data_IF_747311161476
#
_entry.id   IF_747311161476
#
_cell.length_a   1.000
_cell.length_b   1.000
_cell.length_c   1.000
_cell.angle_alpha   90.00
_cell.angle_beta   90.00
_cell.angle_gamma   90.00
#
_symmetry.space_group_name_H-M   'P 1'
#
loop_
_entity.id
_entity.type
_entity.pdbx_description
1 polymer ?
#
# COMPACT_ATOMS: atom_id res chain seq x y z
N UNK A 1 6.19 0.75 -9.46
CA UNK A 1 6.43 1.68 -8.15
C UNK A 1 7.73 1.83 -7.42
N UNK A 2 7.83 3.13 -6.81
CA UNK A 2 8.82 3.38 -6.39
C UNK A 2 9.03 3.35 -5.19
N UNK A 3 9.74 2.85 -4.25
CA UNK A 3 9.92 2.92 -2.86
C UNK A 3 10.35 3.85 -2.11
N UNK A 4 11.24 4.56 -2.66
CA UNK A 4 11.91 6.22 -2.37
C UNK A 4 10.50 6.95 -2.35
N UNK A 5 9.74 6.73 -3.46
CA UNK A 5 8.66 7.69 -3.84
C UNK A 5 7.80 7.52 -2.81
N UNK A 6 7.54 6.43 -2.58
CA UNK A 6 6.11 6.34 -1.37
C UNK A 6 6.58 6.34 0.20
N UNK A 7 8.24 6.07 0.33
CA UNK A 7 8.59 6.81 1.20
C UNK A 7 8.42 8.08 1.87
N UNK A 8 8.82 9.03 0.58
CA UNK A 8 8.48 10.66 0.51
C UNK A 8 6.85 11.00 0.88
N UNK A 9 6.31 10.21 0.35
CA UNK A 9 4.69 10.70 -0.08
C UNK A 9 4.36 10.63 1.49
N UNK A 10 4.55 9.26 1.88
CA UNK A 10 4.32 8.70 3.55
C UNK A 10 5.23 9.84 4.41
N UNK A 11 5.97 10.37 3.60
CA UNK A 11 6.80 10.80 5.14
C UNK A 11 8.08 10.42 5.78
N UNK A 12 8.37 8.89 5.55
CA UNK A 12 9.52 8.58 5.97
C UNK A 12 10.76 8.26 5.60
N UNK A 13 11.92 8.36 6.71
CA UNK A 13 13.14 8.90 6.35
C UNK A 13 13.91 8.08 6.60
N UNK A 14 13.47 7.29 7.06
CA UNK A 14 14.37 6.20 7.41
C UNK A 14 13.99 4.85 6.82
N UNK A 15 14.97 4.04 7.22
CA UNK A 15 14.68 2.64 6.86
C UNK A 15 13.89 1.50 7.23
N UNK A 16 13.37 2.04 8.70
CA UNK A 16 12.94 0.92 9.50
C UNK A 16 11.58 -0.16 8.43
N UNK A 17 10.67 0.39 8.22
CA UNK A 17 9.63 0.25 7.30
C UNK A 17 9.88 -0.02 5.47
N UNK A 18 10.89 -0.28 5.60
CA UNK A 18 10.94 -0.60 3.99
C UNK A 18 10.55 -1.96 3.46
N UNK A 19 10.45 -3.13 4.29
CA UNK A 19 10.47 -4.40 4.20
C UNK A 19 8.47 -3.99 3.78
N UNK A 20 8.40 -3.49 4.76
CA UNK A 20 6.73 -3.40 5.08
C UNK A 20 6.21 -2.69 3.74
N UNK A 21 6.69 -1.72 3.53
CA UNK A 21 6.12 -0.81 2.36
C UNK A 21 6.93 -1.24 1.03
N UNK A 22 8.11 -2.38 0.89
CA UNK A 22 8.20 -3.17 -0.10
C UNK A 22 6.86 -4.12 -0.21
N UNK A 23 6.73 -5.10 0.60
CA UNK A 23 5.26 -5.92 0.49
C UNK A 23 4.69 -5.21 0.34
N UNK A 24 4.05 -4.32 1.06
CA UNK A 24 2.77 -3.46 0.63
C UNK A 24 3.00 -3.16 -1.19
N UNK A 25 3.32 -2.62 -1.89
CA UNK A 25 3.94 -2.16 -3.13
C UNK A 25 4.10 -3.47 -3.72
N UNK A 26 3.90 -4.66 -3.30
CA UNK A 26 4.05 -5.40 -4.31
C UNK A 26 2.40 -6.21 -4.41
N UNK A 27 2.11 -5.85 -3.11
CA UNK A 27 0.50 -6.34 -2.95
C UNK A 27 -0.44 -5.70 -4.34
N UNK A 28 -0.24 -4.10 -3.91
CA UNK A 28 -0.95 -2.96 -4.68
C UNK A 28 -0.87 -3.55 -6.50
N UNK A 29 0.82 -3.86 -6.89
CA UNK A 29 0.81 -4.37 -8.07
C UNK A 29 0.70 -5.18 -8.43
N UNK A 30 0.44 -6.07 -7.07
CA UNK A 30 -0.60 -7.62 -7.98
C UNK A 30 -1.97 -7.48 -7.96
N UNK A 31 -2.38 -6.85 -7.00
CA UNK A 31 -3.78 -6.03 -7.09
C UNK A 31 -3.55 -5.31 -8.66
N UNK A 32 -3.66 -4.59 -8.69
CA UNK A 32 -3.99 -3.79 -9.68
C UNK A 32 -3.80 -4.83 -11.34
N UNK A 33 -2.60 -5.16 -11.33
CA UNK A 33 -1.75 -6.19 -12.22
C UNK A 33 -3.23 -7.29 -12.68
N UNK A 34 -3.83 -8.14 -11.97
CA UNK A 34 -4.83 -8.83 -11.97
C UNK A 34 -6.06 -8.18 -11.86
N UNK A 35 -6.80 -7.29 -11.48
CA UNK A 35 -7.64 -6.41 -12.02
C UNK A 35 -7.51 -5.91 -13.27
N UNK A 36 -6.44 -5.81 -13.91
CA UNK A 36 -6.71 -4.86 -15.15
C UNK A 36 -6.09 -6.57 -15.58
N UNK A 37 -5.74 -7.62 -16.17
CA UNK A 37 -5.20 -8.64 -16.41
C UNK A 37 -3.85 -7.97 -17.30
N UNK A 38 -3.20 -7.27 -17.26
CA UNK A 38 -1.61 -7.03 -17.65
C UNK A 38 -0.59 -7.43 -16.68
N UNK A 39 0.49 -7.12 -17.71
CA UNK A 39 1.75 -8.00 -16.36
C UNK A 39 2.15 -7.13 -16.05
N UNK A 40 2.18 -5.58 -16.26
CA UNK A 40 2.85 -4.29 -15.92
C UNK A 40 1.94 -3.23 -15.64
N UNK A 41 2.58 -2.72 -14.08
CA UNK A 41 1.83 -1.15 -13.68
C UNK A 41 1.14 -0.70 -14.60
N UNK A 42 -0.01 -0.16 -15.12
CA UNK A 42 0.07 0.65 -16.28
C UNK A 42 0.16 2.34 -15.67
N UNK A 43 0.62 3.04 -16.71
CA UNK A 43 1.43 4.38 -16.19
C UNK A 43 0.23 5.18 -16.02
N UNK A 44 -1.21 4.96 -15.93
CA UNK A 44 -2.17 5.79 -15.85
C UNK A 44 -2.87 5.31 -14.48
N UNK A 45 -2.03 4.20 -14.13
CA UNK A 45 -2.99 3.68 -12.40
C UNK A 45 -1.20 3.98 -11.38
N UNK A 46 -0.54 4.25 -12.05
CA UNK A 46 0.68 4.92 -11.39
C UNK A 46 0.02 5.35 -9.87
N UNK A 47 -0.52 6.51 -9.98
CA UNK A 47 -0.46 6.92 -8.94
C UNK A 47 -1.75 6.63 -7.96
N UNK A 48 -2.61 6.00 -8.72
CA UNK A 48 -3.47 5.55 -7.56
C UNK A 48 -2.94 4.30 -7.41
N UNK A 49 -1.96 3.50 -7.79
CA UNK A 49 -1.16 2.56 -7.17
C UNK A 49 0.04 3.01 -5.46
N UNK A 50 0.02 4.21 -5.81
CA UNK A 50 0.89 4.88 -4.43
C UNK A 50 -0.62 5.16 -3.81
N UNK A 51 -1.32 5.84 -4.17
CA UNK A 51 -2.76 5.94 -3.37
C UNK A 51 -3.00 4.69 -2.27
N UNK A 52 -3.42 3.50 -3.56
CA UNK A 52 -3.43 2.14 -2.42
C UNK A 52 -2.84 2.16 -1.09
N UNK A 53 -1.50 1.98 -1.69
CA UNK A 53 -0.13 1.55 -0.52
C UNK A 53 0.12 2.23 0.11
N UNK A 54 -0.30 3.97 0.11
CA UNK A 54 -0.59 4.71 1.55
C UNK A 54 -1.77 4.34 2.12
N UNK A 55 -3.07 3.76 1.77
CA UNK A 55 -4.01 3.40 2.56
C UNK A 55 -3.59 2.27 3.56
N UNK A 56 -2.86 1.34 2.62
CA UNK A 56 -2.54 -0.16 3.27
C UNK A 56 -1.45 0.08 4.27
N UNK A 57 -0.81 0.97 4.06
CA UNK A 57 0.26 1.06 5.09
C UNK A 57 -0.04 1.86 6.61
N UNK A 58 -1.30 2.86 6.43
CA UNK A 58 -2.11 3.47 7.02
C UNK A 58 -2.66 2.86 7.83
N UNK A 59 -3.33 1.45 7.05
CA UNK A 59 -4.68 0.42 7.79
C UNK A 59 -3.84 -0.38 9.01
N UNK A 60 -2.57 -0.87 8.14
CA UNK A 60 -1.37 -1.77 8.61
C UNK A 60 -1.17 -0.96 9.85
N UNK A 61 -0.63 -0.10 9.93
CA UNK A 61 -0.23 0.88 11.47
C UNK A 61 -1.28 0.63 12.35
N UNK A 62 -2.42 1.57 11.79
CA UNK A 62 -3.43 1.75 12.97
C UNK A 62 -4.32 0.42 12.72
N UNK A 63 -4.39 -0.49 12.10
CA UNK A 63 -5.18 -1.62 11.91
C UNK A 63 -4.78 -2.48 13.00
N UNK A 64 -3.61 -2.97 13.25
CA UNK A 64 -3.38 -3.79 14.82
C UNK A 64 -4.29 -3.19 15.89
N UNK A 65 -4.62 -2.06 15.99
CA UNK A 65 -5.24 -1.57 16.88
C UNK A 65 -6.95 -1.58 16.36
N UNK A 66 -7.00 -0.91 15.22
CA UNK A 66 -8.80 -0.85 15.02
C UNK A 66 -9.24 -1.59 14.20
N UNK A 67 -8.50 -3.14 13.81
CA UNK A 67 -8.57 -4.25 13.60
C UNK A 67 -9.55 -4.79 14.37
N UNK A 68 -9.33 -5.07 15.42
CA UNK A 68 -10.18 -5.26 15.94
C UNK A 68 -11.25 -3.93 16.66
N UNK A 69 -11.59 -3.10 16.58
CA UNK A 69 -13.09 -2.51 16.18
C UNK A 69 -13.29 -2.67 15.07
N UNK A 70 -12.76 -2.45 14.01
CA UNK A 70 -13.28 -2.64 12.69
C UNK A 70 -13.85 -4.11 12.58
N UNK A 71 -12.81 -4.82 12.73
CA UNK A 71 -13.74 -6.10 12.90
C UNK A 71 -15.02 -6.33 13.39
N UNK A 72 -14.87 -6.06 14.78
CA UNK A 72 -16.41 -5.37 15.43
C UNK A 72 -17.25 -5.05 14.74
N UNK A 73 -17.01 -4.06 14.02
CA UNK A 73 -18.10 -3.32 13.51
C UNK A 73 -17.99 -3.43 12.58
N UNK A 74 -17.86 -4.51 11.62
CA UNK A 74 -18.16 -4.82 10.36
C UNK A 74 -19.24 -5.77 10.70
N UNK A 75 -19.54 -6.21 11.89
CA UNK A 75 -20.87 -6.60 11.84
C UNK A 75 -22.09 -5.89 12.28
#
# INVERSE_FOLDING_TARGET
>A
MDLEKLKALLGIEDDSKDMVLEFVIADVEEIIKNYCHVEKMPDGLINTGYRMAMDLYRNENIGSESAAVGAVSSI
#
